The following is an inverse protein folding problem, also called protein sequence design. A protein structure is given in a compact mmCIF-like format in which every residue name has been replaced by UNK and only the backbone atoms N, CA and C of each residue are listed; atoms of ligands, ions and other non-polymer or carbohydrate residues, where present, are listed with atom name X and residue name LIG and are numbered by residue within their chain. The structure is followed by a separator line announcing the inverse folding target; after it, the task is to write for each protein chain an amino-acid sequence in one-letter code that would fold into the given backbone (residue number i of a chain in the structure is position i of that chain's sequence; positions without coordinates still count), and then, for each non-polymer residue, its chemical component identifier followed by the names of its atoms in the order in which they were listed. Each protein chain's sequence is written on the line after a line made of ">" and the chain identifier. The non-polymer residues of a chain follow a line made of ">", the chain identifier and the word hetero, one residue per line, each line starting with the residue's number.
data_IF_108125996033
#
_entry.id   IF_108125996033
#
_cell.length_a   1.000
_cell.length_b   1.000
_cell.length_c   1.000
_cell.angle_alpha   90.00
_cell.angle_beta   90.00
_cell.angle_gamma   90.00
#
_symmetry.space_group_name_H-M   'P 1'
#
loop_
_entity.id
_entity.type
_entity.pdbx_description
1 polymer ?
#
# COMPACT_ATOMS: atom_id res chain seq x y z
N UNK A 1 23.20 -14.61 17.00
CA UNK A 1 22.52 -14.40 18.00
C UNK A 1 20.79 -14.28 17.54
N UNK A 2 19.96 -15.60 18.03
CA UNK A 2 18.80 -16.16 17.74
C UNK A 2 17.44 -16.32 18.62
N UNK A 3 17.84 -15.23 19.67
CA UNK A 3 16.85 -15.18 20.46
C UNK A 3 15.58 -13.79 20.44
N UNK A 4 15.75 -13.17 19.54
CA UNK A 4 14.94 -11.41 19.07
C UNK A 4 14.24 -12.70 17.97
N UNK A 5 14.01 -13.54 17.06
CA UNK A 5 13.26 -13.98 15.63
C UNK A 5 11.92 -14.29 16.42
N UNK A 6 12.14 -15.59 17.60
CA UNK A 6 11.27 -16.09 18.43
C UNK A 6 10.10 -15.08 19.17
N UNK A 7 10.98 -13.91 19.65
CA UNK A 7 10.23 -13.16 20.21
C UNK A 7 8.66 -12.29 19.21
N UNK A 8 9.15 -12.02 17.91
CA UNK A 8 8.17 -11.65 16.68
C UNK A 8 7.22 -11.86 16.30
N UNK A 9 7.77 -13.69 16.58
CA UNK A 9 6.62 -14.45 16.02
C UNK A 9 5.30 -14.89 16.66
N UNK A 10 5.61 -15.20 18.08
CA UNK A 10 4.69 -15.28 18.79
C UNK A 10 3.73 -14.09 19.28
N UNK A 11 4.36 -12.87 19.34
CA UNK A 11 3.26 -11.42 19.13
C UNK A 11 2.67 -11.61 18.17
N UNK A 12 2.96 -12.09 17.18
CA UNK A 12 1.61 -11.78 15.80
C UNK A 12 0.86 -13.22 15.57
N UNK A 13 1.53 -13.81 16.78
CA UNK A 13 0.46 -14.99 17.11
C UNK A 13 -0.95 -14.66 17.42
N UNK A 14 -0.23 -14.04 18.94
CA UNK A 14 -1.11 -13.62 20.23
C UNK A 14 -2.04 -12.44 19.41
N UNK A 15 -1.97 -11.26 18.50
CA UNK A 15 -2.56 -10.76 17.97
C UNK A 15 -3.74 -10.82 16.82
N UNK A 16 -3.07 -12.10 15.87
CA UNK A 16 -4.45 -12.79 15.22
C UNK A 16 -5.36 -13.59 15.94
N UNK A 17 -5.18 -14.06 17.33
CA UNK A 17 -6.09 -14.47 17.73
C UNK A 17 -7.43 -13.87 19.11
N UNK A 18 -6.56 -11.88 19.12
CA UNK A 18 -7.32 -11.14 19.66
C UNK A 18 -8.85 -10.97 19.69
N UNK A 19 -9.98 -11.41 18.71
CA UNK A 19 -10.96 -11.30 18.26
C UNK A 19 -11.67 -12.60 19.15
N UNK A 20 -10.86 -14.03 19.12
CA UNK A 20 -11.43 -15.25 19.57
C UNK A 20 -11.87 -14.75 21.51
N UNK A 21 -10.73 -14.47 22.25
CA UNK A 21 -11.22 -14.36 23.72
C UNK A 21 -12.63 -13.62 23.89
N UNK A 22 -13.03 -12.32 23.53
CA UNK A 22 -13.93 -11.54 23.43
C UNK A 22 -15.55 -11.86 23.03
N UNK A 23 -14.94 -12.63 21.77
CA UNK A 23 -16.33 -13.65 21.16
C UNK A 23 -16.46 -14.57 22.39
N UNK A 24 -15.63 -15.38 22.85
CA UNK A 24 -15.82 -16.37 23.75
C UNK A 24 -16.95 -16.20 25.18
N UNK A 25 -16.15 -14.88 25.46
CA UNK A 25 -16.71 -14.26 26.83
C UNK A 25 -18.44 -13.83 26.42
N UNK A 26 -18.85 -13.47 25.68
CA UNK A 26 -19.69 -13.24 24.77
C UNK A 26 -21.04 -14.62 24.92
N UNK A 27 -20.22 -15.52 24.44
CA UNK A 27 -21.14 -16.66 24.07
C UNK A 27 -21.29 -17.63 25.65
N UNK A 28 -20.44 -17.23 26.48
CA UNK A 28 -20.35 -17.65 27.90
C UNK A 28 -21.50 -17.05 28.71
N UNK A 29 -21.26 -15.42 28.02
CA UNK A 29 -22.80 -15.15 28.83
C UNK A 29 -23.75 -15.24 28.91
N UNK A 30 -24.21 -15.32 27.14
CA UNK A 30 -25.33 -15.39 26.93
C UNK A 30 -26.01 -16.98 26.83
N UNK A 31 -24.81 -17.95 26.86
CA UNK A 31 -25.20 -19.37 27.45
C UNK A 31 -25.88 -19.14 28.76
N UNK A 32 -25.26 -18.91 30.12
CA UNK A 32 -25.50 -18.96 31.31
C UNK A 32 -27.19 -18.20 31.58
N UNK A 33 -27.04 -17.34 30.86
CA UNK A 33 -28.25 -16.09 30.69
C UNK A 33 -29.79 -17.13 30.15
N UNK A 34 -30.16 -18.03 29.34
CA UNK A 34 -30.39 -18.35 28.39
C UNK A 34 -31.02 -20.11 29.00
N UNK A 35 -29.24 -20.66 29.11
CA UNK A 35 -30.01 -22.16 29.66
C UNK A 35 -29.57 -22.19 31.46
N UNK A 36 -28.77 -21.21 31.80
CA UNK A 36 -28.42 -21.72 33.02
C UNK A 36 -29.27 -20.78 34.46
N UNK A 37 -29.30 -19.48 33.85
CA UNK A 37 -30.51 -19.23 35.06
C UNK A 37 -31.86 -19.70 34.71
N UNK A 38 -32.16 -20.05 33.93
CA UNK A 38 -33.55 -21.56 33.78
C UNK A 38 -33.76 -22.34 34.67
N UNK A 39 -32.65 -22.77 34.64
CA UNK A 39 -32.85 -24.46 35.47
C UNK A 39 -32.17 -24.02 36.96
N UNK A 40 -31.50 -22.98 37.38
CA UNK A 40 -31.68 -22.43 38.39
C UNK A 40 -32.90 -22.14 39.51
N UNK A 41 -33.56 -20.94 38.68
CA UNK A 41 -34.78 -20.86 39.00
C UNK A 41 -36.50 -21.55 39.39
N UNK A 42 -36.05 -22.40 38.94
CA UNK A 42 -36.85 -23.52 39.42
C UNK A 42 -37.53 -23.65 40.44
N UNK A 43 -37.32 -23.48 41.76
CA UNK A 43 -36.89 -23.72 43.28
C UNK A 43 -37.64 -22.93 44.21
N UNK A 44 -37.06 -21.36 43.50
CA UNK A 44 -37.05 -20.15 44.55
C UNK A 44 -37.46 -19.26 44.28
N UNK A 45 -38.10 -18.11 44.74
CA UNK A 45 -39.02 -17.42 44.06
C UNK A 45 -38.03 -16.12 44.39
N UNK A 46 -36.95 -16.01 45.31
CA UNK A 46 -36.25 -15.12 45.71
C UNK A 46 -34.80 -15.15 44.66
N UNK A 47 -34.82 -16.37 44.13
CA UNK A 47 -33.69 -16.47 42.90
C UNK A 47 -34.20 -15.98 41.57
N UNK A 48 -35.35 -16.54 41.57
CA UNK A 48 -36.14 -16.10 40.30
C UNK A 48 -36.03 -14.52 39.98
N UNK A 49 -36.50 -13.84 41.48
CA UNK A 49 -36.19 -11.95 41.62
C UNK A 49 -34.92 -11.08 41.24
N UNK A 50 -33.58 -12.33 41.84
CA UNK A 50 -32.40 -11.48 41.64
C UNK A 50 -32.49 -12.01 40.11
N UNK A 51 -32.63 -12.89 39.62
CA UNK A 51 -32.39 -13.43 38.05
C UNK A 51 -32.85 -12.36 37.21
N UNK A 52 -33.98 -11.90 37.13
CA UNK A 52 -34.67 -10.64 36.62
C UNK A 52 -34.16 -9.44 36.65
N UNK A 53 -33.85 -8.97 37.68
CA UNK A 53 -32.91 -8.00 37.81
C UNK A 53 -31.28 -8.04 37.51
N UNK A 54 -30.52 -9.32 37.19
CA UNK A 54 -29.38 -8.97 36.79
C UNK A 54 -29.26 -9.30 35.27
N UNK A 55 -30.34 -9.91 34.75
CA UNK A 55 -30.41 -10.35 33.09
C UNK A 55 -30.36 -9.17 32.52
N UNK A 56 -31.00 -7.80 32.67
CA UNK A 56 -30.08 -6.68 31.81
C UNK A 56 -28.54 -6.06 31.52
N UNK A 57 -28.25 -6.18 32.81
CA UNK A 57 -26.86 -6.30 33.00
C UNK A 57 -25.94 -7.27 32.15
N UNK A 58 -26.25 -8.54 32.31
CA UNK A 58 -25.55 -9.44 31.57
C UNK A 58 -25.55 -9.46 30.05
N UNK A 59 -26.78 -8.97 29.82
CA UNK A 59 -27.12 -8.69 28.32
C UNK A 59 -26.43 -7.19 27.73
N UNK A 60 -26.24 -6.13 28.42
CA UNK A 60 -25.71 -5.07 28.23
C UNK A 60 -23.67 -5.39 28.08
N UNK A 61 -23.53 -6.47 28.93
CA UNK A 61 -22.24 -7.22 29.34
C UNK A 61 -21.28 -8.05 28.04
N UNK A 62 -22.93 -8.58 27.46
CA UNK A 62 -22.47 -9.26 26.60
C UNK A 62 -22.30 -8.89 24.84
N UNK A 63 -23.20 -7.42 25.16
CA UNK A 63 -23.09 -6.47 23.98
C UNK A 63 -21.92 -6.36 23.41
N UNK A 64 -20.67 -5.48 24.74
CA UNK A 64 -19.71 -4.63 24.58
C UNK A 64 -19.02 -6.22 24.06
N UNK A 65 -18.43 -6.77 25.17
CA UNK A 65 -17.92 -8.36 24.60
C UNK A 65 -18.05 -8.07 22.73
N UNK A 66 -18.98 -8.54 22.65
CA UNK A 66 -19.60 -8.51 21.29
C UNK A 66 -19.12 -7.47 20.42
N UNK A 67 -19.14 -6.60 20.47
CA UNK A 67 -18.83 -5.26 19.49
C UNK A 67 -17.20 -4.92 19.58
N UNK A 68 -16.47 -5.71 20.77
CA UNK A 68 -15.08 -5.98 20.84
C UNK A 68 -14.30 -6.30 20.10
N UNK A 69 -14.86 -7.96 19.76
CA UNK A 69 -14.67 -9.20 19.30
C UNK A 69 -15.00 -8.83 17.90
N UNK A 70 -16.15 -7.92 17.30
CA UNK A 70 -16.33 -7.44 15.50
C UNK A 70 -15.67 -6.34 15.77
N UNK A 71 -14.90 -5.24 16.23
CA UNK A 71 -13.89 -4.39 15.77
C UNK A 71 -12.91 -5.12 15.83
N UNK A 72 -12.17 -5.94 16.50
CA UNK A 72 -10.72 -6.80 16.10
C UNK A 72 -11.08 -7.85 15.32
N UNK A 73 -12.16 -8.34 15.39
CA UNK A 73 -11.87 -9.19 14.23
C UNK A 73 -12.53 -8.21 12.46
N UNK A 74 -12.63 -7.29 12.24
CA UNK A 74 -12.58 -6.24 11.24
C UNK A 74 -11.25 -5.70 10.93
N UNK A 75 -10.56 -5.26 12.10
CA UNK A 75 -9.39 -5.48 12.03
C UNK A 75 -8.03 -6.57 12.07
N UNK A 76 -8.60 -7.56 12.33
CA UNK A 76 -7.68 -8.86 11.91
C UNK A 76 -7.71 -9.19 10.25
N UNK A 77 -9.54 -9.02 9.84
CA UNK A 77 -9.53 -9.44 8.19
C UNK A 77 -9.11 -8.83 7.06
N UNK A 78 -8.67 -6.87 7.53
CA UNK A 78 -8.40 -6.09 6.86
C UNK A 78 -6.71 -6.09 7.47
N UNK A 79 -6.28 -6.40 8.27
CA UNK A 79 -5.22 -7.22 8.34
C UNK A 79 -4.20 -8.23 7.62
N UNK A 80 -5.22 -9.26 7.74
CA UNK A 80 -5.05 -10.39 6.66
C UNK A 80 -4.70 -11.04 5.35
N UNK A 81 -5.69 -9.40 4.36
CA UNK A 81 -6.24 -9.19 3.41
C UNK A 81 -4.31 -8.56 3.24
N UNK A 82 -4.15 -7.57 3.79
CA UNK A 82 -2.69 -6.71 3.95
C UNK A 82 -1.25 -7.57 4.13
N UNK A 83 -1.53 -9.06 5.26
CA UNK A 83 -0.25 -9.58 5.73
C UNK A 83 -0.17 -10.97 4.63
N UNK A 84 -1.19 -11.32 4.36
CA UNK A 84 -0.93 -12.25 2.94
C UNK A 84 -0.15 -11.85 1.92
N UNK A 85 -0.20 -11.03 1.77
CA UNK A 85 1.20 -10.37 0.75
C UNK A 85 2.54 -10.74 1.25
N UNK A 86 2.88 -10.66 2.72
CA UNK A 86 3.83 -10.56 3.18
C UNK A 86 4.53 -12.30 3.04
N UNK A 87 3.57 -13.47 3.51
CA UNK A 87 3.82 -14.66 3.22
C UNK A 87 4.13 -15.09 1.50
N UNK A 88 3.46 -14.75 0.74
CA UNK A 88 3.81 -15.25 -0.35
C UNK A 88 5.26 -15.02 -1.01
N UNK A 89 5.94 -13.88 -0.74
CA UNK A 89 7.46 -13.24 -0.78
C UNK A 89 8.62 -13.96 -0.41
N UNK A 90 7.82 -14.86 0.81
CA UNK A 90 8.68 -16.08 1.38
C UNK A 90 8.69 -17.43 0.69
N UNK A 91 8.10 -17.40 -0.44
CA UNK A 91 7.77 -18.55 -1.53
C UNK A 91 8.35 -18.60 -2.17
N UNK A 92 8.50 -17.08 -2.85
CA UNK A 92 9.23 -16.62 -4.85
C UNK A 92 10.62 -16.72 -4.50
N UNK A 93 11.49 -17.15 -3.50
CA UNK A 93 13.00 -16.36 -3.28
C UNK A 93 13.91 -17.50 -3.70
N UNK A 94 13.60 -18.02 -4.86
CA UNK A 94 14.48 -19.25 -6.01
C UNK A 94 14.44 -18.35 -6.93
N UNK A 95 14.92 -16.72 -7.21
CA UNK A 95 14.82 -16.34 -8.83
C UNK A 95 15.88 -15.76 -8.13
N UNK A 96 17.77 -15.93 -8.23
CA UNK A 96 18.27 -15.43 -8.01
C UNK A 96 18.32 -13.68 -9.47
N UNK A 97 18.49 -12.77 -9.04
CA UNK A 97 19.14 -12.02 -9.95
C UNK A 97 20.11 -12.22 -10.27
N UNK A 98 20.00 -12.16 -11.81
CA UNK A 98 21.35 -12.26 -12.92
C UNK A 98 21.84 -11.05 -13.15
N UNK A 99 21.14 -9.66 -12.91
CA UNK A 99 21.95 -8.15 -12.85
C UNK A 99 22.80 -7.69 -12.13
N UNK A 100 24.05 -7.60 -12.26
CA UNK A 100 24.70 -6.39 -11.58
C UNK A 100 24.03 -5.38 -11.79
N UNK A 101 23.94 -4.93 -10.06
CA UNK A 101 23.58 -3.24 -10.09
C UNK A 101 23.97 -2.35 -10.97
N UNK A 102 23.37 -1.23 -11.27
CA UNK A 102 24.45 -0.67 -12.27
C UNK A 102 25.02 0.45 -10.67
N UNK A 103 25.87 1.21 -11.45
CA UNK A 103 26.56 2.15 -10.69
C UNK A 103 26.45 3.56 -10.52
N UNK A 104 25.86 3.54 -11.92
CA UNK A 104 25.38 5.28 -12.21
C UNK A 104 23.93 5.52 -12.61
N UNK A 105 22.98 6.51 -12.36
CA UNK A 105 21.98 7.11 -13.06
C UNK A 105 22.09 7.15 -14.41
N UNK A 106 21.02 6.47 -14.64
CA UNK A 106 20.79 6.90 -16.46
C UNK A 106 19.66 6.73 -16.55
N UNK A 107 19.41 7.76 -18.06
CA UNK A 107 17.66 7.80 -18.46
C UNK A 107 16.91 6.25 -18.97
N UNK A 108 18.14 5.61 -19.01
CA UNK A 108 17.80 4.13 -19.26
C UNK A 108 16.91 3.27 -18.39
N UNK A 109 17.65 3.47 -16.94
CA UNK A 109 17.39 3.07 -15.51
C UNK A 109 16.07 3.38 -15.34
N UNK A 110 15.79 4.85 -15.11
CA UNK A 110 14.53 5.19 -14.80
C UNK A 110 13.58 4.66 -15.57
N UNK A 111 13.57 4.27 -16.93
CA UNK A 111 12.47 3.83 -17.61
C UNK A 111 12.53 2.51 -17.60
N UNK A 112 13.19 1.93 -16.79
CA UNK A 112 12.98 -0.09 -16.26
C UNK A 112 12.68 -0.15 -15.13
N UNK A 113 12.80 1.03 -13.82
CA UNK A 113 12.24 0.59 -12.80
C UNK A 113 11.24 0.36 -12.73
N UNK A 114 10.57 -0.43 -12.00
CA UNK A 114 8.96 -0.87 -11.68
C UNK A 114 8.19 -0.04 -10.94
N UNK A 115 7.02 0.48 -11.21
CA UNK A 115 6.29 1.69 -11.04
C UNK A 115 6.17 1.82 -9.44
N UNK A 116 6.74 0.58 -8.72
CA UNK A 116 6.73 0.56 -7.19
C UNK A 116 7.72 1.12 -6.63
N UNK A 117 8.91 0.81 -7.33
CA UNK A 117 10.05 1.09 -6.92
C UNK A 117 11.00 2.61 -7.10
N UNK A 118 9.64 3.40 -8.68
CA UNK A 118 9.32 4.47 -8.95
C UNK A 118 8.65 5.43 -7.86
N UNK A 119 7.81 4.94 -7.73
CA UNK A 119 7.23 6.04 -6.33
C UNK A 119 7.96 6.10 -5.02
N UNK A 120 8.47 4.47 -4.72
CA UNK A 120 9.77 4.59 -3.51
C UNK A 120 10.86 5.99 -3.64
N UNK A 121 11.27 5.87 -4.90
CA UNK A 121 12.36 6.99 -5.52
C UNK A 121 11.86 8.34 -5.37
N UNK A 122 10.39 8.74 -5.85
CA UNK A 122 9.91 10.11 -6.13
C UNK A 122 9.63 10.41 -4.57
N UNK A 123 9.20 9.38 -3.95
CA UNK A 123 8.90 9.84 -2.26
C UNK A 123 10.71 9.97 -1.51
N UNK A 124 11.63 9.00 -1.91
CA UNK A 124 12.90 9.21 -1.53
C UNK A 124 13.62 10.79 -1.67
N UNK A 125 12.95 11.09 -3.04
CA UNK A 125 13.95 12.16 -3.95
C UNK A 125 14.05 13.56 -2.85
N UNK A 126 12.50 13.54 -2.50
CA UNK A 126 11.94 14.64 -1.88
C UNK A 126 12.38 14.91 -0.44
N UNK A 127 12.46 13.56 -0.05
CA UNK A 127 13.05 13.22 1.60
C UNK A 127 14.94 13.59 1.72
N UNK A 128 15.39 13.51 0.55
CA UNK A 128 16.74 14.19 0.18
C UNK A 128 16.62 15.80 -0.01
N UNK A 129 15.54 15.90 -0.19
CA UNK A 129 15.41 17.48 -0.57
C UNK A 129 14.54 18.55 1.09
N UNK A 130 14.49 17.78 2.20
CA UNK A 130 14.58 18.08 3.71
C UNK A 130 12.76 18.05 3.42
N UNK A 131 12.22 17.37 2.66
CA UNK A 131 10.48 17.05 3.50
C UNK A 131 10.31 16.02 3.62
N UNK A 132 9.39 16.19 4.50
CA UNK A 132 8.54 15.12 5.34
C UNK A 132 7.69 14.07 4.03
N UNK A 133 8.27 13.17 3.38
CA UNK A 133 7.09 12.65 2.47
C UNK A 133 7.18 11.26 2.86
N UNK A 134 5.32 11.25 3.04
CA UNK A 134 4.62 9.78 3.67
C UNK A 134 3.94 9.38 2.38
N UNK A 135 4.36 7.81 1.93
CA UNK A 135 3.74 7.07 1.03
C UNK A 135 2.34 6.55 1.52
N UNK A 136 1.22 6.79 0.49
CA UNK A 136 0.06 6.61 0.84
C UNK A 136 -0.11 4.92 0.12
N UNK A 137 -0.56 4.41 0.89
CA UNK A 137 -0.93 2.45 0.45
C UNK A 137 -2.12 2.79 -0.71
N UNK A 138 -1.52 2.22 -1.36
CA UNK A 138 -3.12 1.44 -2.12
C UNK A 138 -4.48 1.91 -1.47
N UNK A 139 -5.02 2.95 -1.85
CA UNK A 139 -6.51 3.24 -1.31
C UNK A 139 -7.12 4.44 -2.05
N UNK A 140 -8.32 4.28 -1.92
CA UNK A 140 -9.24 5.48 -2.75
C UNK A 140 -9.07 6.74 -2.67
N UNK A 141 -8.23 7.06 -2.52
CA UNK A 141 -7.75 8.75 -2.43
C UNK A 141 -7.43 9.57 -3.98
N UNK A 142 -8.21 8.65 -5.04
CA UNK A 142 -7.84 9.28 -6.16
C UNK A 142 -6.66 8.81 -6.96
N UNK A 143 -5.36 8.40 -6.58
CA UNK A 143 -4.49 7.63 -7.19
C UNK A 143 -3.08 9.03 -6.98
N UNK A 144 -3.52 9.69 -5.73
CA UNK A 144 -2.45 10.34 -5.09
C UNK A 144 -1.43 9.18 -4.12
N UNK A 145 0.55 9.31 -4.71
CA UNK A 145 1.22 8.47 -4.12
C UNK A 145 1.86 8.79 -3.00
N UNK A 146 2.10 9.69 -3.20
CA UNK A 146 3.18 10.53 -1.83
C UNK A 146 2.10 11.80 -1.42
N UNK A 147 2.19 12.32 -0.17
CA UNK A 147 1.64 13.52 0.95
C UNK A 147 3.25 14.31 0.81
N UNK A 148 3.01 15.45 0.61
CA UNK A 148 4.60 16.12 1.25
C UNK A 148 4.04 17.02 2.22
N UNK A 149 5.14 17.51 3.19
CA UNK A 149 5.03 17.68 4.40
C UNK A 149 6.08 18.86 4.49
N UNK A 150 5.86 20.46 4.66
CA UNK A 150 7.39 20.84 5.01
C UNK A 150 7.08 21.22 7.03
N UNK A 151 8.51 20.69 7.24
CA UNK A 151 8.67 20.31 8.87
C UNK A 151 7.64 19.99 9.46
N UNK A 152 7.07 19.74 10.58
CA UNK A 152 6.25 18.97 11.40
C UNK A 152 4.79 19.81 11.37
N UNK A 153 4.35 20.06 10.30
CA UNK A 153 2.82 20.51 9.43
C UNK A 153 2.61 19.48 9.71
N UNK A 154 0.64 19.87 10.48
CA UNK A 154 -0.22 18.66 10.56
C UNK A 154 -0.58 18.16 8.98
N UNK A 155 -0.91 19.64 8.13
CA UNK A 155 -1.30 19.43 7.15
C UNK A 155 -0.05 19.03 5.50
N UNK A 156 -0.43 18.35 4.97
CA UNK A 156 0.35 18.27 3.65
C UNK A 156 0.61 19.84 2.85
N UNK A 157 1.41 20.19 2.42
CA UNK A 157 1.68 21.72 1.66
C UNK A 157 1.73 20.83 0.27
N UNK A 158 1.86 19.67 -0.37
CA UNK A 158 1.83 19.44 -1.81
C UNK A 158 1.31 17.73 -1.60
N UNK A 159 0.51 17.17 -2.96
CA UNK A 159 0.49 15.94 -3.13
C UNK A 159 1.51 15.65 -4.55
N UNK A 160 1.81 14.41 -4.33
CA UNK A 160 2.65 13.73 -5.56
C UNK A 160 1.61 12.46 -5.88
N UNK A 161 1.94 12.74 -7.40
CA UNK A 161 1.23 11.48 -8.32
C UNK A 161 2.59 11.32 -8.93
N UNK A 162 2.87 9.84 -9.20
CA UNK A 162 3.70 9.31 -9.76
C UNK A 162 3.09 8.06 -10.70
N UNK A 163 3.41 7.88 -12.35
CA UNK A 163 2.82 7.34 -13.30
C UNK A 163 4.31 6.66 -13.88
N UNK A 164 4.88 5.46 -13.86
CA UNK A 164 5.61 4.70 -14.50
C UNK A 164 4.98 3.66 -15.00
N UNK A 165 4.19 3.80 -16.07
CA UNK A 165 3.39 2.61 -16.64
C UNK A 165 3.89 2.79 -18.47
N UNK A 166 3.53 2.14 -18.98
CA UNK A 166 3.96 1.30 -20.38
C UNK A 166 3.53 2.54 -21.26
N UNK A 167 2.57 3.97 -21.02
CA UNK A 167 2.40 4.19 -22.10
C UNK A 167 3.38 5.29 -22.54
N UNK A 168 3.42 5.72 -24.24
CA UNK A 168 4.36 6.44 -24.90
C UNK A 168 4.37 8.26 -24.07
N UNK A 169 3.36 8.24 -23.73
CA UNK A 169 2.74 9.51 -23.20
C UNK A 169 1.88 9.60 -22.46
N UNK A 170 1.77 10.79 -21.35
CA UNK A 170 1.06 11.39 -20.50
C UNK A 170 -0.12 11.91 -20.89
N UNK A 171 -1.58 11.77 -21.07
CA UNK A 171 -2.56 13.07 -21.46
C UNK A 171 -2.91 13.81 -20.57
N UNK A 172 -3.99 14.68 -21.00
CA UNK A 172 -4.78 15.44 -19.31
C UNK A 172 -5.42 15.16 -19.12
N UNK A 173 -5.95 13.65 -18.98
CA UNK A 173 -7.10 13.17 -17.89
C UNK A 173 -6.33 13.23 -16.74
N UNK A 174 -5.46 12.14 -16.68
CA UNK A 174 -4.79 11.78 -15.20
C UNK A 174 -4.22 13.13 -13.99
N UNK A 175 -3.68 14.02 -15.76
CA UNK A 175 -3.53 15.60 -14.91
C UNK A 175 -4.37 16.40 -14.49
N UNK A 176 -5.82 16.38 -15.05
CA UNK A 176 -7.25 16.57 -14.35
C UNK A 176 -7.84 15.79 -12.87
N UNK A 177 -7.64 14.54 -13.16
CA UNK A 177 -7.91 14.10 -11.80
C UNK A 177 -7.23 14.65 -10.92
N UNK A 178 -5.82 14.75 -10.98
CA UNK A 178 -5.24 15.22 -9.81
C UNK A 178 -5.44 16.45 -9.17
N UNK A 179 -5.57 17.69 -10.01
CA UNK A 179 -6.53 18.44 -9.88
C UNK A 179 -7.62 18.47 -8.86
N UNK A 180 -8.69 17.31 -9.30
CA UNK A 180 -10.02 17.05 -8.55
C UNK A 180 -9.83 17.08 -7.25
N UNK A 181 -8.63 15.94 -7.17
CA UNK A 181 -7.91 15.41 -6.16
C UNK A 181 -7.51 16.82 -4.82
N UNK A 182 -7.18 17.53 -5.54
CA UNK A 182 -5.99 19.22 -4.48
C UNK A 182 -7.47 19.88 -4.49
N UNK A 183 -8.24 20.16 -5.05
CA UNK A 183 -9.51 20.84 -4.97
C UNK A 183 -10.51 20.26 -3.10
N UNK A 184 -10.68 18.84 -3.62
CA UNK A 184 -11.29 17.97 -2.76
C UNK A 184 -10.44 18.06 -1.56
N UNK A 185 -9.10 18.16 -1.76
CA UNK A 185 -8.24 17.73 -0.25
C UNK A 185 -7.85 19.36 0.34
N UNK A 186 -8.45 20.36 -0.39
CA UNK A 186 -7.68 21.82 -0.02
C UNK A 186 -6.29 21.65 -0.03
N UNK A 187 -6.03 21.11 -1.00
CA UNK A 187 -4.43 21.13 -1.37
C UNK A 187 -3.81 22.22 -2.58
N UNK A 188 -3.24 23.22 -1.56
CA UNK A 188 -2.54 24.31 -2.67
C UNK A 188 -1.47 23.99 -4.08
N UNK A 189 -0.56 22.88 -4.10
CA UNK A 189 -0.01 22.96 -5.17
C UNK A 189 -0.11 21.24 -5.33
N UNK A 190 0.41 20.69 -6.44
CA UNK A 190 0.28 19.53 -6.81
C UNK A 190 1.51 19.21 -7.64
N UNK A 191 2.22 17.57 -7.57
CA UNK A 191 3.17 17.25 -8.48
C UNK A 191 2.76 16.15 -9.46
N UNK A 192 2.60 15.45 -10.45
CA UNK A 192 2.99 14.98 -11.43
C UNK A 192 4.02 14.42 -12.42
N UNK A 193 4.52 13.49 -11.41
CA UNK A 193 5.63 12.23 -12.14
C UNK A 193 5.58 11.66 -13.08
N UNK A 194 6.58 11.63 -14.35
CA UNK A 194 6.40 10.38 -15.27
C UNK A 194 7.48 10.43 -15.76
N UNK A 195 8.13 8.68 -15.80
CA UNK A 195 9.23 8.21 -17.15
C UNK A 195 8.98 8.73 -18.34
N UNK A 196 7.69 9.07 -18.53
CA UNK A 196 7.55 9.29 -20.08
C UNK A 196 7.32 11.17 -20.10
N UNK A 197 6.85 11.15 -21.38
CA UNK A 197 6.44 12.54 -21.52
C UNK A 197 5.37 13.10 -21.40
N UNK A 198 4.54 13.99 -21.40
CA UNK A 198 3.09 14.98 -21.47
C UNK A 198 3.02 14.65 -22.64
N UNK A 199 1.83 15.02 -22.82
CA UNK A 199 0.99 16.10 -24.25
C UNK A 199 0.86 17.52 -24.18
N UNK A 200 0.83 17.90 -25.06
CA UNK A 200 0.75 19.72 -25.06
C UNK A 200 -1.10 20.13 -24.29
N UNK A 201 -1.79 19.32 -24.45
CA UNK A 201 -2.60 19.58 -23.72
C UNK A 201 -2.90 19.67 -21.97
N UNK A 202 -1.92 18.68 -21.93
CA UNK A 202 -1.57 18.10 -20.45
C UNK A 202 -0.48 19.46 -19.98
N UNK A 203 0.70 19.90 -20.48
CA UNK A 203 1.19 20.84 -20.41
C UNK A 203 0.38 21.80 -20.51
N UNK A 204 -0.30 22.30 -20.95
CA UNK A 204 -1.23 23.76 -21.32
C UNK A 204 -2.04 23.75 -19.75
N UNK A 205 -2.59 22.60 -19.80
CA UNK A 205 -3.65 22.75 -18.55
C UNK A 205 -2.81 22.87 -17.30
N UNK A 206 -1.56 22.31 -17.06
CA UNK A 206 -0.91 22.45 -15.93
C UNK A 206 0.12 23.83 -15.67
N UNK A 207 -0.24 24.76 -17.07
CA UNK A 207 0.30 26.04 -16.57
C UNK A 207 -0.46 27.06 -16.13
N UNK A 208 -2.11 26.64 -16.22
CA UNK A 208 -3.17 27.43 -15.83
C UNK A 208 -3.91 26.86 -14.19
N UNK A 209 -3.31 25.99 -13.66
CA UNK A 209 -3.37 25.22 -12.33
C UNK A 209 -1.76 24.94 -11.75
N UNK A 210 -2.24 24.82 -10.44
CA UNK A 210 -0.76 24.72 -9.25
C UNK A 210 -0.60 23.42 -9.10
N UNK A 211 0.02 23.23 -10.64
CA UNK A 211 0.79 21.30 -10.78
C UNK A 211 1.95 21.47 -11.73
N UNK A 212 2.88 21.07 -11.01
CA UNK A 212 4.49 20.92 -11.87
C UNK A 212 4.44 19.66 -11.96
N UNK A 213 4.48 19.36 -13.68
CA UNK A 213 5.00 18.55 -14.47
C UNK A 213 6.19 18.19 -14.36
N UNK A 214 6.84 17.04 -14.31
CA UNK A 214 7.93 16.77 -13.91
C UNK A 214 8.27 15.38 -15.02
N UNK A 215 8.74 15.17 -15.80
CA UNK A 215 8.85 14.57 -17.46
C UNK A 215 10.34 13.52 -16.72
N UNK A 216 10.97 12.29 -17.39
CA UNK A 216 11.88 11.19 -16.93
C UNK A 216 13.06 12.26 -17.15
N UNK A 217 13.07 13.11 -18.52
CA UNK A 217 14.55 13.68 -18.19
C UNK A 217 14.75 14.87 -17.11
N UNK A 218 13.49 15.62 -17.24
CA UNK A 218 13.75 16.55 -16.20
C UNK A 218 13.83 15.60 -14.61
N UNK A 219 13.46 14.67 -14.47
CA UNK A 219 13.52 14.13 -13.29
C UNK A 219 15.28 13.94 -12.53
N UNK A 220 15.96 13.18 -14.17
CA UNK A 220 16.88 13.17 -14.22
C UNK A 220 18.01 13.77 -13.84
N UNK A 221 17.83 14.96 -14.54
CA UNK A 221 18.30 15.87 -14.55
C UNK A 221 18.14 17.20 -12.77
N UNK A 222 17.42 16.97 -12.43
CA UNK A 222 17.18 17.12 -10.89
C UNK A 222 18.23 16.16 -9.75
N UNK A 223 18.09 15.03 -10.44
CA UNK A 223 18.81 14.00 -9.27
C UNK A 223 20.05 14.67 -9.74
N UNK A 224 20.45 14.72 -11.00
CA UNK A 224 22.10 14.97 -11.37
C UNK A 224 22.10 16.18 -10.63
N UNK A 225 21.92 17.13 -9.71
CA UNK A 225 21.92 18.12 -9.36
C UNK A 225 22.25 17.94 -7.75
N UNK A 226 21.97 17.12 -7.16
CA UNK A 226 21.98 16.52 -5.93
C UNK A 226 23.76 15.90 -5.65
N UNK A 227 24.07 16.23 -4.23
CA UNK A 227 25.11 15.90 -3.81
C UNK A 227 25.64 13.85 -4.09
N UNK A 228 27.02 13.68 -4.47
CA UNK A 228 27.27 12.42 -4.96
C UNK A 228 26.39 11.38 -3.39
N UNK A 229 26.98 11.41 -2.46
CA UNK A 229 25.74 10.56 -1.37
C UNK A 229 24.54 10.22 -1.77
N UNK A 230 23.89 11.53 -2.06
CA UNK A 230 22.42 11.61 -2.52
C UNK A 230 21.80 11.32 -3.30
N UNK A 231 22.55 10.70 -4.64
CA UNK A 231 22.31 10.42 -6.07
C UNK A 231 22.94 8.56 -5.29
N UNK A 232 23.37 7.80 -4.68
CA UNK A 232 23.76 6.48 -4.43
C UNK A 232 23.17 6.17 -3.45
N UNK A 233 22.07 7.06 -2.27
CA UNK A 233 21.47 6.68 -2.13
C UNK A 233 20.18 6.06 -2.61
N UNK A 234 19.42 7.41 -3.65
CA UNK A 234 18.49 7.17 -4.32
C UNK A 234 18.71 5.97 -5.27
N UNK A 235 19.94 5.45 -5.96
CA UNK A 235 19.88 4.48 -6.73
C UNK A 235 20.10 3.50 -5.78
N UNK A 236 20.43 3.21 -4.54
CA UNK A 236 19.72 2.14 -3.57
C UNK A 236 18.57 1.90 -3.89
N UNK A 237 17.78 2.87 -3.35
CA UNK A 237 16.80 2.77 -3.29
C UNK A 237 15.87 2.18 -4.73
N UNK A 238 16.34 3.25 -5.85
CA UNK A 238 15.90 2.35 -6.75
C UNK A 238 15.83 0.87 -7.21
N UNK A 239 17.12 0.27 -7.35
CA UNK A 239 17.82 -0.93 -7.51
C UNK A 239 17.30 -1.99 -6.21
N UNK A 240 16.64 -1.56 -5.50
CA UNK A 240 16.30 -2.75 -4.08
C UNK A 240 15.19 -3.73 -4.66
N UNK A 241 16.30 -4.92 -4.69
CA UNK A 241 15.00 -6.14 -5.03
C UNK A 241 15.02 -6.45 -6.36
N UNK A 242 13.95 -7.12 -6.75
CA UNK A 242 13.91 -7.07 -8.27
C UNK A 242 13.53 -6.38 -9.06
N UNK A 243 13.69 -4.76 -8.91
CA UNK A 243 13.25 -4.19 -9.64
C UNK A 243 13.30 -3.84 -11.16
N UNK A 244 13.60 -4.37 -11.71
CA UNK A 244 12.82 -5.10 -13.08
C UNK A 244 11.34 -5.73 -13.54
N UNK A 245 11.31 -6.52 -12.11
CA UNK A 245 9.74 -7.15 -12.47
C UNK A 245 8.95 -6.18 -11.94
N UNK A 246 7.80 -5.85 -12.68
CA UNK A 246 7.05 -5.39 -12.32
C UNK A 246 5.77 -6.72 -11.30
N UNK A 247 5.65 -5.42 -10.11
CA UNK A 247 4.50 -6.16 -9.43
C UNK A 247 3.20 -5.92 -9.88
N UNK A 248 2.52 -6.58 -9.88
CA UNK A 248 1.22 -6.39 -10.29
C UNK A 248 0.09 -5.57 -9.83
N UNK A 249 -0.65 -4.50 -10.18
CA UNK A 249 -1.53 -3.32 -10.07
C UNK A 249 -2.59 -3.82 -9.13
N UNK A 250 -2.71 -5.11 -9.22
CA UNK A 250 -4.47 -5.62 -8.85
C UNK A 250 -4.10 -6.08 -7.61
N UNK A 251 -3.00 -7.21 -7.41
CA UNK A 251 -2.66 -7.88 -6.08
C UNK A 251 -1.58 -7.90 -5.02
N UNK A 252 -0.58 -7.34 -5.91
CA UNK A 252 0.79 -6.35 -5.72
C UNK A 252 1.64 -7.39 -5.84
N UNK A 253 1.61 -8.55 -6.26
CA UNK A 253 2.52 -9.94 -6.18
C UNK A 253 3.37 -9.41 -7.74
N UNK A 254 4.63 -9.99 -7.43
CA UNK A 254 5.86 -10.15 -8.29
C UNK A 254 4.76 -10.63 -9.96
N UNK A 255 5.20 -9.82 -11.21
CA UNK A 255 4.88 -10.94 -12.15
C UNK A 255 5.75 -11.97 -13.00
N UNK A 256 5.35 -12.84 -13.71
CA UNK A 256 6.39 -13.29 -14.46
C UNK A 256 5.87 -13.16 -15.56
N UNK A 257 6.79 -13.46 -16.70
CA UNK A 257 7.52 -13.93 -17.81
C UNK A 257 5.93 -14.91 -18.25
N UNK A 258 5.75 -14.58 -19.39
CA UNK A 258 4.51 -15.56 -20.11
C UNK A 258 4.82 -15.72 -21.69
N UNK A 259 4.75 -16.20 -22.10
CA UNK A 259 4.74 -16.35 -23.90
C UNK A 259 3.57 -16.37 -24.61
N UNK A 260 3.39 -14.90 -25.07
CA UNK A 260 1.69 -15.34 -25.76
C UNK A 260 1.78 -15.87 -27.72
N UNK A 261 0.73 -16.13 -28.21
CA UNK A 261 1.45 -16.16 -30.03
C UNK A 261 2.32 -15.18 -30.17
N UNK A 262 2.37 -14.09 -30.08
CA UNK A 262 2.90 -13.16 -30.32
C UNK A 262 4.12 -12.29 -30.27
N UNK A 263 3.91 -12.38 -28.72
CA UNK A 263 4.93 -11.76 -28.15
C UNK A 263 5.31 -12.06 -26.55
N UNK A 264 6.13 -11.71 -25.81
CA UNK A 264 6.53 -12.05 -24.42
C UNK A 264 5.71 -11.11 -23.80
N UNK A 265 5.09 -11.44 -22.28
CA UNK A 265 4.51 -10.08 -21.57
C UNK A 265 4.44 -10.99 -20.30
N UNK A 266 4.19 -9.81 -19.01
CA UNK A 266 4.09 -9.76 -18.07
C UNK A 266 2.69 -10.55 -17.37
N UNK A 267 2.64 -11.69 -17.77
CA UNK A 267 1.39 -12.26 -16.67
C UNK A 267 1.41 -11.86 -15.14
N UNK A 268 -0.12 -11.74 -14.00
CA UNK A 268 -0.21 -12.27 -12.53
C UNK A 268 0.14 -13.95 -12.15
N UNK A 269 1.32 -13.91 -11.36
CA UNK A 269 1.04 -15.11 -11.04
C UNK A 269 -0.02 -15.42 -10.46
N UNK A 270 -0.65 -14.79 -9.70
CA UNK A 270 -1.76 -15.28 -9.21
C UNK A 270 -2.64 -15.89 -9.85
N UNK A 271 -2.93 -16.08 -11.53
CA UNK A 271 -3.88 -16.58 -12.34
C UNK A 271 -4.03 -18.08 -11.88
N UNK A 272 -5.41 -18.27 -12.26
CA UNK A 272 -6.70 -17.48 -12.53
C UNK A 272 -7.30 -16.45 -11.84
N UNK A 273 -7.21 -16.08 -10.73
CA UNK A 273 -7.69 -15.50 -9.73
C UNK A 273 -7.65 -13.88 -9.95
N UNK A 274 -6.38 -13.82 -10.88
CA UNK A 274 -6.05 -12.17 -11.05
C UNK A 274 -5.93 -12.65 -12.58
N UNK A 275 -6.46 -12.14 -13.37
CA UNK A 275 -6.22 -11.76 -15.09
C UNK A 275 -4.99 -10.68 -15.39
N UNK A 276 -4.75 -10.01 -14.71
CA UNK A 276 -4.28 -8.54 -15.06
C UNK A 276 -2.78 -9.08 -15.53
N UNK A 277 -2.45 -8.18 -17.13
CA UNK A 277 -1.19 -8.53 -18.12
C UNK A 277 -0.61 -7.07 -18.49
N UNK A 278 0.56 -7.33 -18.89
CA UNK A 278 0.99 -5.74 -19.46
C UNK A 278 2.03 -6.52 -20.79
N UNK A 279 1.92 -5.57 -21.53
CA UNK A 279 3.03 -5.70 -22.39
C UNK A 279 4.58 -5.91 -21.45
N UNK A 280 5.89 -6.61 -22.07
CA UNK A 280 6.86 -6.12 -21.76
C UNK A 280 7.28 -5.00 -22.42
N UNK A 281 8.46 -4.06 -21.88
CA UNK A 281 9.15 -3.30 -22.22
C UNK A 281 10.40 -3.60 -22.99
N UNK A 282 10.13 -3.53 -24.48
CA UNK A 282 11.27 -4.02 -25.31
C UNK A 282 12.47 -2.95 -24.82
N UNK A 283 13.07 -3.68 -24.05
CA UNK A 283 14.85 -3.32 -23.51
C UNK A 283 15.79 -3.24 -24.73
N UNK A 284 15.34 -3.22 -26.25
CA UNK A 284 16.21 -3.48 -27.22
C UNK A 284 16.53 -1.91 -27.83
N UNK A 285 15.49 -1.32 -27.69
CA UNK A 285 15.91 0.40 -28.06
C UNK A 285 16.68 1.18 -27.18
N UNK A 286 17.88 0.68 -26.43
CA UNK A 286 19.68 1.32 -26.46
C UNK A 286 20.77 0.96 -26.57
N UNK A 287 20.49 1.18 -28.24
CA UNK A 287 21.66 0.97 -28.92
C UNK A 287 21.89 2.79 -29.62
#
# INVERSE_FOLDING_TARGET
>A
MPRQNRAKSRSKQLIATAWKTPAFIAFILLFIIHYGFPLWTTDNPIRHAITVAIRPFGLFAAALFATVALINFIRAEIRSKCSSRRIIDDDLGKLKPTHSKPDTWSLALLKQIEWKRFEELCAAYFRELGLRAETIKCGADGGVDVKLFRGDASEPHSILQCKAWNSRYVGVKPVRELFGVMAHQKIRSGIFLTTSTYTEDALTFAKEHPIFLIDGEKFFNMIGKLSHEAQQKLLAVATEGDYLVPSCPSCGIKMIERKGPKSRFWGCSNYPKCKLTFAMRDTSLGT
#
